data_IF_036211969520
#
_entry.id   IF_036211969520
#
_cell.length_a   1.000
_cell.length_b   1.000
_cell.length_c   1.000
_cell.angle_alpha   90.00
_cell.angle_beta   90.00
_cell.angle_gamma   90.00
#
_symmetry.space_group_name_H-M   'P 1'
#
loop_
_entity.id
_entity.type
_entity.pdbx_description
1 polymer ?
#
# COMPACT_ATOMS: atom_id res chain seq x y z
N UNK A 1 19.14 -8.96 -3.97
CA UNK A 1 18.13 -9.92 -3.59
C UNK A 1 17.66 -10.97 -4.68
N UNK A 2 18.19 -12.06 -4.41
CA UNK A 2 18.18 -13.22 -5.35
C UNK A 2 16.64 -13.77 -5.49
N UNK A 3 16.34 -14.04 -6.80
CA UNK A 3 14.89 -14.67 -6.22
C UNK A 3 14.89 -15.91 -7.30
N UNK A 4 14.35 -17.62 -6.79
CA UNK A 4 14.13 -18.05 -7.95
C UNK A 4 12.19 -18.17 -8.76
N UNK A 5 12.32 -17.66 -10.10
CA UNK A 5 11.34 -17.37 -10.90
C UNK A 5 10.46 -18.85 -10.92
N UNK A 6 9.65 -19.34 -10.26
CA UNK A 6 8.58 -20.41 -10.90
C UNK A 6 7.28 -20.07 -10.71
N UNK A 7 6.37 -20.41 -11.62
CA UNK A 7 5.34 -20.44 -11.72
C UNK A 7 4.22 -20.49 -10.97
N UNK A 8 4.28 -21.13 -9.64
CA UNK A 8 3.52 -20.98 -8.67
C UNK A 8 3.81 -19.62 -7.72
N UNK A 9 5.39 -19.73 -7.47
CA UNK A 9 5.69 -18.19 -7.04
C UNK A 9 4.87 -16.76 -7.99
N UNK A 10 4.58 -16.54 -9.23
CA UNK A 10 4.50 -15.58 -10.37
C UNK A 10 2.77 -15.93 -10.19
N UNK A 11 2.11 -16.81 -10.03
CA UNK A 11 0.46 -17.26 -9.81
C UNK A 11 0.24 -17.46 -8.39
N UNK A 12 0.95 -16.41 -7.33
CA UNK A 12 0.91 -16.54 -5.81
C UNK A 12 -0.54 -16.46 -5.23
N UNK A 13 -1.21 -16.68 -4.33
CA UNK A 13 -2.11 -16.25 -3.30
C UNK A 13 -2.38 -15.04 -2.98
N UNK A 14 -1.53 -14.17 -2.75
CA UNK A 14 -1.30 -13.01 -2.44
C UNK A 14 -1.51 -11.82 -3.32
N UNK A 15 -1.10 -11.89 -4.88
CA UNK A 15 -0.94 -11.19 -5.96
C UNK A 15 -2.63 -11.42 -5.99
N UNK A 16 -3.00 -12.29 -6.05
CA UNK A 16 -4.61 -12.82 -6.50
C UNK A 16 -5.80 -12.39 -5.49
N UNK A 17 -5.07 -12.27 -4.06
CA UNK A 17 -5.74 -11.74 -3.21
C UNK A 17 -5.93 -9.89 -3.16
N UNK A 18 -4.49 -9.39 -3.53
CA UNK A 18 -4.49 -8.11 -3.88
C UNK A 18 -5.43 -7.46 -5.38
N UNK A 19 -5.55 -8.32 -6.53
CA UNK A 19 -6.39 -8.47 -7.45
C UNK A 19 -7.65 -8.09 -7.12
N UNK A 20 -8.04 -9.21 -6.62
CA UNK A 20 -9.29 -9.09 -5.35
C UNK A 20 -10.10 -8.07 -5.01
N UNK A 21 -9.46 -7.45 -3.93
CA UNK A 21 -9.71 -6.41 -3.19
C UNK A 21 -9.61 -4.95 -4.20
N UNK A 22 -8.53 -5.10 -5.21
CA UNK A 22 -8.43 -3.67 -5.45
C UNK A 22 -9.27 -3.93 -7.06
N UNK A 23 -9.79 -4.84 -7.62
CA UNK A 23 -10.22 -5.12 -8.59
C UNK A 23 -9.55 -5.03 -9.86
N UNK A 24 -8.22 -4.96 -10.20
CA UNK A 24 -7.09 -4.48 -10.92
C UNK A 24 -6.39 -5.76 -11.24
N UNK A 25 -6.01 -5.98 -12.91
CA UNK A 25 -5.21 -7.20 -13.02
C UNK A 25 -3.81 -6.49 -12.84
N UNK A 26 -2.90 -7.00 -11.92
CA UNK A 26 -1.83 -6.55 -11.99
C UNK A 26 -0.76 -7.07 -13.13
N UNK A 27 -0.91 -7.99 -13.60
CA UNK A 27 -0.32 -8.28 -14.84
C UNK A 27 -0.20 -7.10 -15.95
N UNK A 28 -0.97 -6.71 -16.01
CA UNK A 28 -0.98 -5.40 -17.17
C UNK A 28 -0.18 -4.71 -17.02
N UNK A 29 0.79 -4.78 -15.77
CA UNK A 29 1.97 -3.48 -15.51
C UNK A 29 3.03 -4.38 -16.02
N UNK A 30 3.73 -3.61 -16.80
CA UNK A 30 4.81 -3.82 -17.72
C UNK A 30 6.08 -2.90 -16.91
N UNK A 31 6.32 -2.29 -15.65
CA UNK A 31 7.33 -1.76 -15.20
C UNK A 31 7.45 -0.51 -16.19
N UNK A 32 7.26 0.46 -16.42
CA UNK A 32 7.66 1.98 -17.20
C UNK A 32 7.82 2.90 -15.81
N UNK A 33 7.50 2.49 -14.59
CA UNK A 33 7.87 3.52 -14.16
C UNK A 33 6.97 4.72 -13.95
N UNK A 34 6.67 5.24 -15.12
CA UNK A 34 5.47 6.80 -14.77
C UNK A 34 4.36 6.99 -13.63
N UNK A 35 3.94 6.00 -12.93
CA UNK A 35 3.48 6.10 -11.38
C UNK A 35 3.92 6.41 -10.36
N UNK A 36 5.43 5.89 -10.11
CA UNK A 36 6.15 6.39 -9.43
C UNK A 36 6.89 8.17 -9.85
N UNK A 37 7.31 8.25 -10.92
CA UNK A 37 7.36 9.83 -11.67
C UNK A 37 6.77 10.59 -11.39
N UNK A 38 5.53 10.50 -11.28
CA UNK A 38 4.13 11.36 -11.81
C UNK A 38 3.67 11.46 -9.79
N UNK A 39 4.56 10.95 -9.04
CA UNK A 39 3.86 10.47 -7.25
C UNK A 39 4.53 12.01 -6.59
N UNK A 40 4.01 12.56 -6.15
CA UNK A 40 4.36 13.55 -5.44
C UNK A 40 5.09 13.65 -3.97
N UNK A 41 4.84 12.19 -3.62
CA UNK A 41 5.15 11.73 -2.41
C UNK A 41 6.50 10.59 -2.44
N UNK A 42 6.81 10.53 -4.00
CA UNK A 42 7.95 9.52 -4.35
C UNK A 42 8.98 9.47 -3.47
N UNK A 43 9.98 10.67 -2.95
CA UNK A 43 11.13 10.88 -2.49
C UNK A 43 10.93 10.34 -1.12
N UNK A 44 9.73 10.05 -0.35
CA UNK A 44 10.00 9.75 0.49
C UNK A 44 9.46 8.34 1.15
N UNK A 45 9.08 7.65 -0.09
CA UNK A 45 9.17 6.05 0.11
C UNK A 45 10.06 5.16 0.04
N UNK A 46 10.31 4.30 0.45
CA UNK A 46 11.32 3.11 0.51
C UNK A 46 11.33 2.26 -0.76
N UNK A 47 10.16 2.02 -1.68
CA UNK A 47 9.81 1.76 -2.83
C UNK A 47 9.00 2.21 -3.79
N UNK A 48 9.43 2.82 -5.26
CA UNK A 48 8.07 2.99 -5.70
C UNK A 48 6.60 2.31 -5.92
N UNK A 49 5.37 2.83 -6.55
CA UNK A 49 4.43 2.33 -6.37
C UNK A 49 4.44 1.10 -7.71
N UNK A 50 5.41 1.53 -9.16
CA UNK A 50 5.41 0.22 -9.68
C UNK A 50 6.12 -0.97 -9.18
N UNK A 51 7.29 -1.14 -8.20
CA UNK A 51 8.37 -1.87 -7.36
C UNK A 51 7.27 -2.90 -6.41
N UNK A 52 6.29 -2.03 -5.54
CA UNK A 52 5.28 -2.61 -5.02
C UNK A 52 4.37 -3.30 -5.97
N UNK A 53 4.04 -3.16 -7.53
CA UNK A 53 3.13 -3.90 -7.73
C UNK A 53 4.36 -4.96 -8.28
N UNK A 54 5.31 -5.06 -8.69
CA UNK A 54 6.63 -6.27 -8.91
C UNK A 54 6.76 -7.27 -8.29
N UNK A 55 6.57 -6.59 -6.41
CA UNK A 55 6.89 -7.10 -5.48
C UNK A 55 5.60 -8.34 -4.76
N UNK A 56 4.53 -7.53 -5.01
CA UNK A 56 3.31 -8.80 -5.02
C UNK A 56 3.28 -9.59 -6.14
N UNK A 57 3.58 -9.40 -7.33
CA UNK A 57 3.48 -10.55 -8.50
C UNK A 57 4.53 -11.27 -8.42
N UNK A 58 5.62 -11.46 -7.19
CA UNK A 58 6.74 -12.27 -7.63
C UNK A 58 6.43 -12.57 -5.83
N UNK A 59 5.12 -12.38 -5.28
CA UNK A 59 5.22 -13.19 -3.88
C UNK A 59 5.65 -12.97 -2.92
N UNK A 60 6.45 -11.61 -2.92
CA UNK A 60 7.46 -10.73 -1.91
C UNK A 60 6.32 -10.43 -1.05
N UNK A 61 5.66 -11.16 -0.12
CA UNK A 61 4.45 -10.75 0.69
C UNK A 61 5.02 -9.95 1.82
N UNK A 62 6.04 -10.65 2.53
CA UNK A 62 7.00 -9.79 3.77
C UNK A 62 7.30 -8.54 3.41
N UNK A 63 8.18 -8.53 2.31
CA UNK A 63 8.74 -7.56 1.69
C UNK A 63 7.40 -6.20 1.24
N UNK A 64 6.62 -6.75 0.70
CA UNK A 64 5.73 -5.77 0.37
C UNK A 64 4.90 -5.40 1.20
N UNK A 65 4.86 -5.94 2.10
CA UNK A 65 4.20 -5.68 3.06
C UNK A 65 4.78 -4.92 4.66
N UNK A 66 6.10 -4.70 4.73
CA UNK A 66 7.22 -4.25 5.19
C UNK A 66 7.55 -2.78 4.89
N UNK A 67 7.02 -2.39 3.52
CA UNK A 67 7.26 -1.57 2.91
C UNK A 67 6.15 0.08 3.48
N UNK A 68 6.84 1.23 3.50
CA UNK A 68 6.00 2.18 4.26
C UNK A 68 5.09 2.88 3.01
N UNK A 69 5.32 2.81 1.68
CA UNK A 69 5.15 2.94 0.14
C UNK A 69 3.42 3.28 0.43
N UNK A 70 2.55 1.91 0.38
CA UNK A 70 0.81 2.27 0.34
C UNK A 70 0.84 2.86 1.88
N UNK A 71 1.19 3.37 2.96
CA UNK A 71 0.60 3.98 3.67
C UNK A 71 1.28 5.32 3.46
N UNK A 72 2.20 6.18 2.87
CA UNK A 72 2.31 7.30 2.48
C UNK A 72 1.47 7.55 1.34
N UNK A 73 0.67 6.72 0.59
CA UNK A 73 -0.14 7.42 -1.06
C UNK A 73 -1.23 7.88 -0.05
N UNK A 74 -1.35 8.95 -0.83
CA UNK A 74 -2.35 10.05 -0.44
C UNK A 74 -3.54 9.72 -1.53
N UNK A 75 -3.90 9.17 -1.58
CA UNK A 75 -4.96 8.42 -2.87
C UNK A 75 -5.21 9.84 -3.97
N UNK A 76 -4.25 10.26 -4.13
CA UNK A 76 -4.67 11.29 -4.87
C UNK A 76 -4.52 11.60 -6.70
N UNK A 77 -4.65 10.25 -7.61
CA UNK A 77 -4.85 9.68 -8.37
C UNK A 77 -4.04 9.76 -9.40
N UNK A 78 -2.83 10.56 -9.06
CA UNK A 78 -1.88 10.94 -10.61
C UNK A 78 -1.47 9.80 -10.96
N UNK A 79 -1.28 8.59 -10.09
CA UNK A 79 -0.42 7.84 -10.90
C UNK A 79 -1.86 6.40 -11.61
N UNK A 80 -2.67 6.46 -11.53
CA UNK A 80 -3.78 6.08 -11.99
C UNK A 80 -3.64 6.44 -13.16
N UNK A 81 -4.26 8.22 -13.46
CA UNK A 81 -4.64 8.95 -14.47
C UNK A 81 -2.97 8.82 -15.54
N UNK A 82 -2.11 8.54 -15.52
CA UNK A 82 -0.89 8.40 -16.30
C UNK A 82 -0.43 6.91 -16.56
N UNK A 83 -1.42 6.03 -15.95
CA UNK A 83 -1.11 4.51 -16.57
C UNK A 83 -1.04 4.17 -17.63
N UNK A 84 -0.09 4.21 -18.61
CA UNK A 84 -0.72 3.70 -19.93
C UNK A 84 -1.68 1.91 -20.50
N UNK A 85 -1.27 1.51 -19.21
CA UNK A 85 -2.41 0.01 -18.83
C UNK A 85 -3.30 0.08 -18.37
N UNK A 86 -3.83 1.48 -17.85
CA UNK A 86 -4.93 1.50 -17.40
C UNK A 86 -5.53 0.79 -15.98
N UNK A 87 -4.30 0.73 -15.17
CA UNK A 87 -4.22 0.22 -13.88
C UNK A 87 -4.34 1.23 -12.65
N UNK A 88 -5.74 0.73 -12.30
CA UNK A 88 -5.84 1.55 -10.71
C UNK A 88 -4.85 2.21 -9.93
N UNK A 89 -4.12 2.33 -9.86
CA UNK A 89 -2.61 2.25 -8.81
C UNK A 89 -2.86 2.44 -7.43
N UNK A 90 -3.39 3.45 -7.11
CA UNK A 90 -3.97 3.90 -5.69
C UNK A 90 -5.14 3.35 -5.33
N UNK A 91 -6.34 2.44 -6.11
CA UNK A 91 -6.95 1.40 -5.50
C UNK A 91 -5.76 0.02 -4.99
N UNK A 92 -4.84 -0.06 -5.87
CA UNK A 92 -3.85 -1.04 -5.59
C UNK A 92 -3.14 -0.71 -3.92
N UNK A 93 -3.14 0.23 -3.81
CA UNK A 93 -2.44 0.80 -2.88
C UNK A 93 -3.46 0.77 -1.37
N UNK A 94 -4.86 0.90 -1.53
CA UNK A 94 -5.82 0.48 -0.82
C UNK A 94 -6.06 -0.42 -0.44
N UNK A 95 -5.47 -1.39 -1.15
CA UNK A 95 -6.02 -3.00 -1.40
C UNK A 95 -4.88 -3.44 -0.62
N UNK A 96 -3.40 -2.74 -0.62
CA UNK A 96 -2.39 -3.70 0.21
C UNK A 96 -2.78 -2.77 1.91
N UNK A 97 -2.85 -1.55 2.03
CA UNK A 97 -3.67 -0.96 3.38
C UNK A 97 -4.74 -2.33 3.84
N UNK A 98 -5.65 -2.57 2.86
CA UNK A 98 -6.60 -3.60 3.57
C UNK A 98 -6.19 -4.99 3.77
N UNK A 99 -5.40 -5.32 3.71
CA UNK A 99 -4.66 -6.39 3.67
C UNK A 99 -3.74 -6.85 4.70
N UNK A 100 -3.21 -5.61 5.26
CA UNK A 100 -2.72 -5.44 6.36
C UNK A 100 -3.64 -5.44 7.67
N UNK A 101 -4.54 -4.51 7.81
CA UNK A 101 -5.66 -3.84 8.22
C UNK A 101 -6.91 -5.07 8.74
N UNK A 102 -7.09 -6.37 8.01
CA UNK A 102 -7.91 -7.45 7.73
C UNK A 102 -6.87 -8.27 8.67
N UNK A 103 -5.61 -8.34 8.88
CA UNK A 103 -4.54 -9.58 9.65
C UNK A 103 -5.21 -9.55 11.06
N UNK A 104 -5.51 -10.45 11.57
CA UNK A 104 -5.73 -10.98 12.98
C UNK A 104 -4.45 -10.52 14.39
N UNK A 105 -3.41 -10.48 13.69
CA UNK A 105 -2.18 -9.86 14.27
C UNK A 105 -2.04 -8.53 13.93
N UNK A 106 -2.31 -7.74 14.33
CA UNK A 106 -2.33 -6.54 13.26
C UNK A 106 -1.27 -5.49 15.09
N UNK A 107 -0.52 -5.29 14.29
CA UNK A 107 0.66 -3.95 14.84
C UNK A 107 -0.01 -2.44 14.50
N UNK A 108 -0.93 -2.33 15.33
CA UNK A 108 -1.24 -0.64 15.69
C UNK A 108 0.13 -0.37 16.14
N UNK A 109 -0.01 1.44 15.11
CA UNK A 109 1.20 2.20 15.05
C UNK A 109 0.82 3.39 15.84
N UNK A 110 -0.25 3.14 16.51
CA UNK A 110 -0.62 4.37 17.58
C UNK A 110 -1.53 3.49 18.98
N UNK A 111 -0.69 3.51 20.05
CA UNK A 111 -1.88 3.27 21.17
C UNK A 111 -2.21 4.42 21.98
N UNK A 112 -3.44 4.09 21.99
CA UNK A 112 -4.42 5.01 22.31
C UNK A 112 -4.00 5.25 24.38
N UNK A 113 -3.66 4.11 25.08
CA UNK A 113 -3.01 4.24 26.50
C UNK A 113 -1.72 5.35 26.78
N UNK A 114 -1.31 5.35 25.26
CA UNK A 114 0.11 5.97 25.53
C UNK A 114 0.01 7.50 25.56
N UNK A 115 -1.31 7.92 25.03
CA UNK A 115 -1.36 9.80 25.17
C UNK A 115 -1.32 10.37 26.37
N UNK A 116 -0.92 11.76 26.18
CA UNK A 116 -0.28 12.58 27.22
C UNK A 116 -1.77 12.65 28.20
N UNK A 117 -2.20 13.13 29.27
CA UNK A 117 -3.64 13.25 29.82
C UNK A 117 -3.99 14.76 28.91
N UNK A 118 -5.48 14.91 28.93
CA UNK A 118 -5.89 16.10 27.59
C UNK A 118 -5.35 16.64 26.52
N UNK A 119 -4.66 15.32 26.17
CA UNK A 119 -3.89 15.54 24.48
C UNK A 119 -5.52 15.39 23.53
N UNK A 120 -6.91 14.60 24.29
CA UNK A 120 -7.75 14.63 23.23
C UNK A 120 -8.71 15.84 23.00
N UNK A 121 -8.62 16.35 24.08
CA UNK A 121 -9.42 17.64 24.25
C UNK A 121 -8.75 18.61 23.32
N UNK A 122 -7.58 18.46 23.09
CA UNK A 122 -6.84 19.60 22.49
C UNK A 122 -7.02 19.45 21.21
N UNK A 123 -6.80 17.89 20.58
CA UNK A 123 -7.10 17.24 19.14
C UNK A 123 -7.91 18.23 18.34
N UNK A 124 -7.89 18.35 17.14
CA UNK A 124 -9.62 18.50 16.41
C UNK A 124 -9.86 17.80 16.32
N UNK A 125 -10.94 16.98 16.21
CA UNK A 125 -11.73 15.97 15.90
C UNK A 125 -10.92 15.61 14.57
N UNK A 126 -11.26 15.93 13.49
CA UNK A 126 -11.00 15.76 12.22
C UNK A 126 -8.77 14.82 12.04
N UNK A 127 -8.41 15.57 13.25
CA UNK A 127 -6.78 14.88 12.89
C UNK A 127 -7.01 13.19 13.99
N UNK A 128 -7.68 13.16 15.04
CA UNK A 128 -8.24 12.11 16.07
C UNK A 128 -8.66 10.94 14.90
N UNK A 129 -9.56 11.20 14.06
CA UNK A 129 -10.11 10.56 12.89
C UNK A 129 -9.59 9.81 11.77
N UNK A 130 -9.06 11.10 11.73
CA UNK A 130 -7.93 10.51 10.23
C UNK A 130 -6.43 9.96 10.61
N UNK A 131 -6.14 10.13 12.01
CA UNK A 131 -5.60 9.50 12.59
C UNK A 131 -5.34 8.10 13.03
N UNK A 132 -6.85 7.46 13.45
CA UNK A 132 -7.33 6.48 13.61
C UNK A 132 -7.38 5.58 12.38
N UNK A 133 -8.14 6.36 11.28
CA UNK A 133 -8.04 5.43 9.93
C UNK A 133 -6.96 5.39 9.57
N UNK A 134 -5.88 5.96 9.99
CA UNK A 134 -4.57 5.40 9.09
C UNK A 134 -3.45 4.87 10.30
N UNK A 135 -3.42 4.83 10.88
CA UNK A 135 -2.88 4.19 12.20
C UNK A 135 -3.13 3.54 12.93
N UNK A 136 -4.58 3.22 12.71
CA UNK A 136 -5.11 2.30 13.57
C UNK A 136 -5.69 1.16 12.86
N UNK A 137 -5.71 -0.26 13.09
CA UNK A 137 -6.76 -0.93 12.78
C UNK A 137 -7.97 -2.01 13.28
#
# INVERSE_FOLDING_TARGET
>A
MKIELTRQKVHNEFAKKVELISGQNLFACYQCGNCTAGCPVAFAMEIGPHEVIRYTLLGLEEETLGVNTYWLCASCLQCTSRCPKGIDIARVMDALRMVVLRKKERKDHIQIPEFPEGFLEKVPQIAFVSGFRKFLS
#
